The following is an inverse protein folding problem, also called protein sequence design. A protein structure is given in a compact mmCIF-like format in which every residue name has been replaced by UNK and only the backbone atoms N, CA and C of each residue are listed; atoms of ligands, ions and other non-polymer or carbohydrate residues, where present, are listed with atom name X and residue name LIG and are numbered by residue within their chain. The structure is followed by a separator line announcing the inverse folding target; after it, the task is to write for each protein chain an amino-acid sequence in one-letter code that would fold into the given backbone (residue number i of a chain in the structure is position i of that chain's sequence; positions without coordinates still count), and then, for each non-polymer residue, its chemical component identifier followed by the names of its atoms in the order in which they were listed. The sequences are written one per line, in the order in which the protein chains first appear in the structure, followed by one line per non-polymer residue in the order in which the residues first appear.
data_IF_174189480995
#
_entry.id   IF_174189480995
#
_cell.length_a   1.000
_cell.length_b   1.000
_cell.length_c   1.000
_cell.angle_alpha   90.00
_cell.angle_beta   90.00
_cell.angle_gamma   90.00
#
_symmetry.space_group_name_H-M   'P 1'
#
loop_
_entity.id
_entity.type
_entity.pdbx_description
1 polymer ?
#
# COMPACT_ATOMS: atom_id res chain seq x y z
N UNK A 1 -8.94 17.53 12.95
CA UNK A 1 -8.31 16.53 13.83
C UNK A 1 -7.41 15.58 14.00
N UNK A 2 -7.33 15.03 12.86
CA UNK A 2 -6.24 13.94 12.19
C UNK A 2 -5.08 14.26 11.92
N UNK A 3 -4.98 16.01 11.91
CA UNK A 3 -3.52 16.99 11.03
C UNK A 3 -1.83 16.38 12.02
N UNK A 4 -1.34 15.64 11.68
CA UNK A 4 -0.38 15.68 12.30
C UNK A 4 0.95 17.11 12.70
N UNK A 5 0.31 18.00 12.21
CA UNK A 5 1.21 19.54 12.10
C UNK A 5 0.56 20.38 12.68
N UNK A 6 -0.89 19.92 12.79
CA UNK A 6 -2.09 20.96 13.26
C UNK A 6 -2.60 20.61 14.51
N UNK A 7 -2.52 20.68 16.05
CA UNK A 7 -3.19 20.10 17.44
C UNK A 7 -4.06 21.04 17.50
N UNK A 8 -5.22 21.14 16.76
CA UNK A 8 -6.61 22.64 17.64
C UNK A 8 -6.35 22.29 18.95
N UNK A 9 -6.95 23.83 19.65
CA UNK A 9 -6.61 23.57 21.29
C UNK A 9 -8.00 22.92 21.78
N UNK A 10 -7.73 22.30 22.89
CA UNK A 10 -8.71 20.60 23.57
C UNK A 10 -10.34 20.81 23.10
N UNK A 11 -10.64 22.31 23.62
CA UNK A 11 -12.10 23.07 23.00
C UNK A 11 -12.18 22.77 21.65
N UNK A 12 -11.98 22.77 20.98
CA UNK A 12 -11.97 22.74 19.53
C UNK A 12 -12.23 21.32 19.63
N UNK A 13 -11.38 20.47 19.72
CA UNK A 13 -10.86 18.95 18.98
C UNK A 13 -12.30 18.39 19.56
N UNK A 14 -12.65 18.48 21.05
CA UNK A 14 -13.91 17.88 21.76
C UNK A 14 -15.48 18.40 20.80
N UNK A 15 -15.98 19.90 20.28
CA UNK A 15 -16.29 20.21 19.46
C UNK A 15 -16.25 19.49 17.93
N UNK A 16 -15.15 19.24 17.66
CA UNK A 16 -15.48 18.58 16.38
C UNK A 16 -15.25 17.04 16.20
N UNK A 17 -14.95 16.57 17.37
CA UNK A 17 -14.96 15.05 17.47
C UNK A 17 -16.71 14.70 17.39
N UNK A 18 -17.67 15.66 18.83
CA UNK A 18 -18.59 15.57 18.51
C UNK A 18 -19.53 15.78 17.44
N UNK A 19 -19.25 16.71 16.54
CA UNK A 19 -19.73 16.84 14.91
C UNK A 19 -19.49 15.93 14.29
N UNK A 20 -18.47 15.17 14.20
CA UNK A 20 -18.16 13.88 13.25
C UNK A 20 -18.87 12.77 13.55
N UNK A 21 -18.98 12.71 15.26
CA UNK A 21 -20.01 11.41 15.39
C UNK A 21 -21.04 11.31 14.89
N UNK A 22 -21.93 12.76 15.55
CA UNK A 22 -23.43 13.22 14.91
C UNK A 22 -23.70 12.99 13.37
N UNK A 23 -22.37 13.57 12.64
CA UNK A 23 -22.37 13.11 11.15
C UNK A 23 -22.53 11.83 10.62
N UNK A 24 -21.83 11.04 11.62
CA UNK A 24 -21.83 9.50 11.39
C UNK A 24 -22.71 8.69 11.68
N UNK A 25 -23.53 8.83 12.51
CA UNK A 25 -24.63 8.34 13.19
C UNK A 25 -26.08 9.08 12.50
N UNK A 26 -26.24 10.37 12.08
CA UNK A 26 -27.24 10.67 11.07
C UNK A 26 -27.25 9.80 9.54
N UNK A 27 -26.41 9.19 9.44
CA UNK A 27 -26.56 8.15 8.10
C UNK A 27 -26.84 6.70 8.50
N UNK A 28 -27.19 6.36 10.01
CA UNK A 28 -27.94 4.95 9.77
C UNK A 28 -29.48 5.85 10.07
N UNK A 29 -29.88 6.32 10.34
CA UNK A 29 -31.48 6.96 10.82
C UNK A 29 -32.02 7.53 9.75
N UNK A 30 -31.84 6.87 8.28
CA UNK A 30 -32.76 6.71 6.93
C UNK A 30 -34.04 6.53 7.54
N UNK A 31 -35.22 7.30 7.50
CA UNK A 31 -36.74 6.74 7.83
C UNK A 31 -36.85 5.89 6.80
N UNK A 32 -37.66 4.79 7.14
CA UNK A 32 -37.94 3.89 6.04
C UNK A 32 -39.44 4.75 6.00
N UNK A 33 -40.03 4.64 4.67
CA UNK A 33 -41.09 5.68 4.45
C UNK A 33 -42.13 5.14 5.55
N UNK A 34 -41.93 3.77 5.79
CA UNK A 34 -43.56 3.23 5.86
C UNK A 34 -43.39 2.48 7.59
N UNK A 35 -42.68 3.31 8.47
CA UNK A 35 -42.71 3.11 9.57
C UNK A 35 -43.23 4.08 10.56
N UNK A 36 -44.45 4.20 10.96
CA UNK A 36 -45.23 4.81 11.84
C UNK A 36 -45.25 4.29 13.76
N UNK A 37 -43.52 4.91 13.57
CA UNK A 37 -43.24 4.53 15.12
C UNK A 37 -41.93 5.48 15.32
N UNK A 38 -43.42 6.95 15.71
CA UNK A 38 -42.82 7.68 16.91
C UNK A 38 -42.47 7.35 18.11
N UNK A 39 -41.47 7.95 18.33
CA UNK A 39 -40.70 7.73 19.69
C UNK A 39 -39.84 7.29 20.39
N UNK A 40 -39.09 5.65 19.65
CA UNK A 40 -37.83 5.47 20.48
C UNK A 40 -36.64 5.49 19.65
N UNK A 41 -36.31 6.39 18.46
CA UNK A 41 -34.64 7.11 18.17
C UNK A 41 -34.17 7.35 18.30
N UNK A 42 -34.39 8.70 19.91
CA UNK A 42 -33.45 9.62 19.98
C UNK A 42 -32.45 9.23 20.91
N UNK A 43 -32.83 8.20 22.15
CA UNK A 43 -31.81 7.43 23.08
C UNK A 43 -31.02 6.64 22.53
N UNK A 44 -30.97 6.03 21.24
CA UNK A 44 -30.61 5.08 20.38
C UNK A 44 -29.04 5.44 19.50
N UNK A 45 -29.70 6.74 19.08
CA UNK A 45 -29.04 7.82 18.12
C UNK A 45 -27.98 8.46 18.89
N UNK A 46 -28.17 8.77 20.19
CA UNK A 46 -27.31 9.39 21.42
C UNK A 46 -26.60 8.37 21.42
N UNK A 47 -26.85 7.22 21.67
CA UNK A 47 -25.48 6.20 22.38
C UNK A 47 -24.51 5.70 21.08
N UNK A 48 -25.12 5.55 20.06
CA UNK A 48 -24.15 5.60 18.89
C UNK A 48 -23.24 6.90 18.90
N UNK A 49 -24.26 7.98 19.11
CA UNK A 49 -22.89 9.11 19.07
C UNK A 49 -21.53 9.01 19.98
N UNK A 50 -22.21 8.92 21.26
CA UNK A 50 -20.98 8.74 22.28
C UNK A 50 -19.96 7.96 22.08
N UNK A 51 -20.35 6.43 21.37
CA UNK A 51 -19.69 5.57 20.87
C UNK A 51 -18.70 5.97 19.90
N UNK A 52 -19.66 6.62 19.04
CA UNK A 52 -18.45 7.22 18.00
C UNK A 52 -17.48 8.48 18.35
N UNK A 53 -18.07 9.17 19.16
CA UNK A 53 -17.24 10.24 19.63
C UNK A 53 -15.89 9.50 20.67
N UNK A 54 -16.08 8.32 21.08
CA UNK A 54 -14.79 7.76 22.42
C UNK A 54 -13.60 6.85 20.84
N UNK A 55 -14.36 6.41 20.14
CA UNK A 55 -13.58 5.78 18.85
C UNK A 55 -12.31 6.95 18.53
N UNK A 56 -13.36 8.20 17.81
CA UNK A 56 -12.92 8.73 17.89
C UNK A 56 -11.39 9.68 18.20
N UNK A 57 -12.05 9.99 19.88
CA UNK A 57 -10.53 10.83 20.77
C UNK A 57 -9.45 9.56 20.74
N UNK A 58 -10.24 8.14 20.90
CA UNK A 58 -9.34 7.02 20.80
C UNK A 58 -8.46 7.00 19.34
N UNK A 59 -8.77 7.07 18.72
CA UNK A 59 -7.94 7.36 17.28
C UNK A 59 -6.85 8.40 17.42
N UNK A 60 -7.43 9.47 17.71
CA UNK A 60 -6.50 10.80 17.75
C UNK A 60 -5.47 10.83 19.03
N UNK A 61 -5.77 10.23 20.19
CA UNK A 61 -4.72 9.75 21.20
C UNK A 61 -4.08 8.82 20.76
N UNK A 62 -4.20 7.67 19.77
CA UNK A 62 -3.12 6.86 19.36
C UNK A 62 -2.77 7.70 17.59
N UNK A 63 -2.88 8.56 17.01
CA UNK A 63 -2.21 9.69 16.09
C UNK A 63 -1.30 10.30 16.82
N UNK A 64 -1.72 11.32 17.96
CA UNK A 64 -0.66 11.58 18.55
C UNK A 64 0.41 11.17 19.16
N UNK A 65 0.62 10.02 19.84
CA UNK A 65 1.35 9.58 20.48
C UNK A 65 2.66 8.67 19.13
N UNK A 66 1.66 8.85 18.18
CA UNK A 66 2.38 7.85 17.24
C UNK A 66 3.02 9.34 16.91
N UNK A 67 2.76 10.14 16.13
CA UNK A 67 3.35 11.73 15.65
C UNK A 67 4.56 12.06 16.80
N UNK A 68 4.65 11.55 18.21
CA UNK A 68 5.16 11.90 19.13
C UNK A 68 6.70 11.09 19.47
N UNK A 69 6.70 10.07 18.33
CA UNK A 69 7.43 9.28 18.03
C UNK A 69 7.23 7.74 19.15
N UNK A 70 6.12 7.79 20.42
CA UNK A 70 6.10 6.34 21.03
C UNK A 70 5.94 5.22 20.56
N UNK A 71 6.76 4.21 20.66
CA UNK A 71 6.45 2.76 20.19
C UNK A 71 5.22 2.24 20.91
N UNK A 72 4.16 2.04 19.47
CA UNK A 72 2.65 1.66 19.54
C UNK A 72 3.33 -0.14 19.97
N UNK A 73 2.44 -0.69 20.49
CA UNK A 73 2.51 -1.90 20.77
C UNK A 73 1.13 -2.50 20.53
N UNK A 74 1.06 -3.74 19.96
CA UNK A 74 0.67 -4.48 19.03
C UNK A 74 -1.41 -4.34 19.65
N UNK A 75 -1.34 -4.37 20.47
CA UNK A 75 -2.72 -3.94 21.06
C UNK A 75 -3.20 -2.74 21.27
N UNK A 76 -2.28 -2.03 21.15
CA UNK A 76 -2.60 -0.11 20.36
C UNK A 76 -3.32 -0.55 18.87
N UNK A 77 -2.02 -1.35 18.06
CA UNK A 77 -2.67 -1.61 16.88
C UNK A 77 -3.76 -2.07 16.50
N UNK A 78 -4.25 -3.47 16.89
CA UNK A 78 -5.51 -3.89 16.84
C UNK A 78 -6.77 -3.46 17.34
N UNK A 79 -6.49 -2.57 18.56
CA UNK A 79 -7.46 -1.79 18.71
C UNK A 79 -7.96 -0.20 17.54
N UNK A 80 -6.58 -0.09 17.31
CA UNK A 80 -7.00 0.75 16.28
C UNK A 80 -7.69 0.56 15.02
N UNK A 81 -7.25 -0.92 14.46
CA UNK A 81 -7.69 -1.36 13.11
C UNK A 81 -9.23 -1.71 13.51
N UNK A 82 -9.09 -2.28 14.99
CA UNK A 82 -10.60 -2.52 14.92
C UNK A 82 -11.80 -1.33 15.14
N UNK A 83 -10.94 -0.10 15.33
CA UNK A 83 -11.95 1.10 15.62
C UNK A 83 -12.34 1.64 14.28
N UNK A 84 -11.12 1.32 13.05
CA UNK A 84 -11.40 1.72 12.12
C UNK A 84 -12.22 1.13 10.88
N UNK A 85 -12.51 -0.21 11.80
CA UNK A 85 -13.75 -1.28 10.95
C UNK A 85 -14.84 -0.81 11.67
N UNK A 86 -14.81 -0.79 12.92
CA UNK A 86 -16.43 -0.38 14.10
C UNK A 86 -17.14 1.32 13.36
N UNK A 87 -15.89 2.28 13.26
CA UNK A 87 -16.46 3.83 12.42
C UNK A 87 -15.49 4.00 11.62
N UNK A 88 -16.58 3.98 10.29
CA UNK A 88 -15.77 4.46 8.80
C UNK A 88 -14.77 5.81 9.16
N UNK A 89 -15.43 6.67 9.73
CA UNK A 89 -14.77 7.79 10.10
C UNK A 89 -13.48 8.08 10.37
N UNK A 90 -13.46 6.99 11.42
CA UNK A 90 -12.11 7.17 12.19
C UNK A 90 -11.29 6.30 11.68
N UNK A 91 -11.55 5.19 10.00
CA UNK A 91 -10.40 5.12 9.58
C UNK A 91 -9.87 5.81 8.43
N UNK A 92 -11.15 6.77 7.83
CA UNK A 92 -10.42 7.71 7.54
C UNK A 92 -9.82 8.88 7.88
N UNK A 93 -10.30 9.04 9.22
CA UNK A 93 -9.20 10.38 9.77
C UNK A 93 -7.78 9.21 10.27
N UNK A 94 -7.40 8.51 10.44
CA UNK A 94 -6.41 7.08 10.48
C UNK A 94 -5.42 7.22 9.29
N UNK A 95 -6.18 7.29 8.11
CA UNK A 95 -5.71 7.27 7.43
C UNK A 95 -4.89 8.60 6.45
N UNK A 96 -5.79 9.82 6.40
CA UNK A 96 -5.46 11.07 6.39
C UNK A 96 -3.93 11.35 7.69
N UNK A 97 -4.14 10.94 8.59
CA UNK A 97 -3.18 11.27 9.73
C UNK A 97 -1.64 10.18 9.40
N UNK A 98 -1.49 9.29 8.71
CA UNK A 98 -0.26 8.20 7.97
C UNK A 98 -0.26 8.79 6.76
N UNK A 99 -1.07 9.18 5.86
CA UNK A 99 -0.57 9.66 4.96
C UNK A 99 0.37 10.95 5.00
N UNK A 100 -0.16 12.26 6.24
CA UNK A 100 0.49 13.69 6.01
C UNK A 100 1.73 12.76 6.84
N UNK A 101 1.57 11.69 7.81
CA UNK A 101 2.91 11.77 8.62
C UNK A 101 4.07 11.38 7.33
N UNK A 102 3.38 9.84 6.83
CA UNK A 102 4.40 8.67 5.80
C UNK A 102 4.22 9.79 4.64
N UNK A 103 3.84 10.66 4.10
CA UNK A 103 4.02 11.42 2.71
C UNK A 103 5.34 12.34 2.99
N UNK A 104 5.68 12.74 4.04
CA UNK A 104 6.80 13.73 4.50
C UNK A 104 8.70 13.55 4.48
N UNK A 105 9.06 13.73 3.56
CA UNK A 105 10.36 13.73 3.62
C UNK A 105 11.13 14.06 5.16
N UNK A 106 10.93 14.60 5.79
CA UNK A 106 11.36 15.45 6.67
C UNK A 106 11.18 14.22 8.18
N UNK A 107 9.99 13.06 7.90
CA UNK A 107 9.74 11.77 8.93
C UNK A 107 10.70 11.02 8.75
N UNK A 108 11.51 10.94 7.64
CA UNK A 108 12.73 9.81 7.63
C UNK A 108 13.98 10.37 7.65
N UNK A 109 14.18 11.79 7.84
CA UNK A 109 15.27 12.31 8.62
C UNK A 109 14.86 12.51 10.28
N UNK A 110 14.15 12.46 10.31
CA UNK A 110 14.28 12.32 12.05
C UNK A 110 14.14 10.80 12.31
N UNK A 111 14.90 10.64 13.20
CA UNK A 111 15.05 9.08 14.36
C UNK A 111 14.04 8.96 15.14
N UNK A 112 13.37 9.90 15.76
CA UNK A 112 12.39 9.88 16.64
C UNK A 112 10.77 9.50 15.82
N UNK A 113 10.91 10.45 14.94
CA UNK A 113 9.75 10.39 13.56
C UNK A 113 9.62 8.81 13.05
N UNK A 114 11.07 8.56 12.71
CA UNK A 114 10.69 7.45 12.43
C UNK A 114 11.11 6.23 12.72
N UNK A 115 11.00 6.10 13.84
CA UNK A 115 10.55 4.81 14.88
C UNK A 115 9.50 4.51 15.25
N UNK A 116 8.11 5.45 14.74
CA UNK A 116 7.04 4.84 14.74
C UNK A 116 6.56 4.19 13.33
N UNK A 117 7.10 4.84 12.14
CA UNK A 117 7.16 4.07 10.90
C UNK A 117 6.66 2.43 10.73
N UNK A 118 7.56 1.95 11.53
CA UNK A 118 7.26 0.28 11.08
C UNK A 118 5.52 -0.20 11.91
N UNK A 119 5.13 0.52 12.83
CA UNK A 119 3.94 0.39 13.10
C UNK A 119 2.74 0.71 12.49
N UNK A 120 3.36 2.10 12.29
CA UNK A 120 2.11 2.85 10.96
C UNK A 120 2.22 1.61 10.20
N UNK A 121 2.99 1.50 8.95
CA UNK A 121 3.06 0.53 8.33
C UNK A 121 2.07 -0.80 8.58
N UNK A 122 2.51 -1.60 9.50
CA UNK A 122 1.34 -2.81 10.52
C UNK A 122 0.24 -2.32 10.59
N UNK A 123 -0.42 -0.84 11.16
CA UNK A 123 -1.41 -0.50 11.35
C UNK A 123 -2.14 -0.79 9.86
N UNK A 124 -1.78 -0.06 9.11
CA UNK A 124 -2.17 0.84 7.18
C UNK A 124 -2.49 -0.89 6.84
N UNK A 125 -1.35 -2.58 7.12
CA UNK A 125 -1.78 -3.51 6.59
C UNK A 125 -3.00 -4.11 7.40
N UNK A 126 -3.34 -3.72 8.69
CA UNK A 126 -4.43 -4.47 9.89
C UNK A 126 -5.50 -3.72 9.20
N UNK A 127 -5.93 -2.42 8.67
CA UNK A 127 -7.06 -1.28 8.21
C UNK A 127 -7.21 -1.85 7.02
N UNK A 128 -6.48 -2.47 6.06
CA UNK A 128 -6.96 -2.58 4.63
C UNK A 128 -7.09 -4.43 5.23
N UNK A 129 -6.92 -5.01 5.71
CA UNK A 129 -6.98 -6.40 5.76
C UNK A 129 -8.61 -6.70 6.71
N UNK A 130 -8.93 -5.27 7.54
CA UNK A 130 -9.76 -5.00 8.29
C UNK A 130 -11.16 -5.03 7.68
N UNK A 131 -10.87 -3.62 6.39
CA UNK A 131 -11.35 -3.11 5.51
C UNK A 131 -11.20 -2.78 4.09
N UNK A 132 -11.52 -3.86 3.53
CA UNK A 132 -11.03 -3.92 2.09
C UNK A 132 -11.49 -2.55 1.19
N UNK A 133 -12.34 -2.04 1.58
CA UNK A 133 -12.97 -0.71 0.76
C UNK A 133 -12.03 0.20 0.91
N UNK A 134 -11.15 0.24 1.90
CA UNK A 134 -9.90 1.28 2.16
C UNK A 134 -8.85 0.61 1.51
N UNK A 135 -8.42 -0.10 1.29
CA UNK A 135 -7.30 -0.45 0.28
C UNK A 135 -6.55 0.39 -0.44
N UNK A 136 -7.36 0.50 -1.29
CA UNK A 136 -6.89 2.01 -2.11
C UNK A 136 -6.04 3.03 -1.57
N UNK A 137 -6.80 3.67 -0.68
CA UNK A 137 -6.47 4.92 0.29
C UNK A 137 -4.88 4.44 0.99
N UNK A 138 -5.05 2.86 1.50
CA UNK A 138 -3.91 2.24 2.09
C UNK A 138 -2.88 2.38 0.99
N UNK A 139 -2.89 1.76 0.31
CA UNK A 139 -1.74 1.47 -1.35
C UNK A 139 -1.23 3.23 -1.57
N UNK A 140 -2.33 3.84 -1.67
CA UNK A 140 -2.01 5.40 -1.53
C UNK A 140 -1.35 6.29 -0.89
N UNK A 141 -1.30 5.58 1.01
CA UNK A 141 -0.52 6.13 1.44
C UNK A 141 0.94 5.78 1.70
N UNK A 142 0.60 4.13 1.30
CA UNK A 142 2.49 3.52 1.06
C UNK A 142 3.14 4.07 0.20
N UNK A 143 2.39 4.07 -1.38
CA UNK A 143 3.06 5.12 -2.34
C UNK A 143 3.88 6.43 -1.74
N UNK A 144 3.26 7.30 -1.24
CA UNK A 144 3.72 8.73 -0.45
C UNK A 144 4.53 8.31 0.36
N UNK A 145 4.56 7.15 1.22
CA UNK A 145 5.74 6.50 2.17
C UNK A 145 7.07 6.29 1.17
N UNK A 146 6.85 5.51 0.33
CA UNK A 146 8.43 5.34 -0.56
C UNK A 146 8.36 6.56 -1.61
N UNK A 147 7.83 7.57 -1.67
CA UNK A 147 8.02 8.50 -2.31
C UNK A 147 8.94 9.82 -1.52
N UNK A 148 8.32 9.89 0.02
CA UNK A 148 9.22 10.60 0.40
C UNK A 148 10.33 9.74 1.13
N UNK A 149 10.58 8.49 1.25
CA UNK A 149 12.04 7.76 1.64
C UNK A 149 12.85 7.77 0.51
N UNK A 150 12.48 7.85 -0.83
CA UNK A 150 13.17 7.79 -2.13
C UNK A 150 14.54 6.43 -1.99
N UNK A 151 15.39 6.96 -1.88
CA UNK A 151 16.72 5.63 -1.40
C UNK A 151 17.09 5.31 -0.21
N UNK A 152 16.52 6.52 0.73
CA UNK A 152 17.06 6.11 2.07
C UNK A 152 16.24 4.80 2.52
N UNK A 153 16.33 4.60 3.47
CA UNK A 153 16.30 3.28 4.83
C UNK A 153 15.64 2.28 4.15
N UNK A 154 16.43 1.58 2.88
CA UNK A 154 16.05 0.37 2.33
C UNK A 154 15.36 -0.39 3.23
N UNK A 155 15.65 -1.33 4.33
CA UNK A 155 14.36 -1.89 5.19
C UNK A 155 13.16 -1.14 5.33
N UNK A 156 12.81 -0.13 5.81
CA UNK A 156 11.99 0.18 5.47
C UNK A 156 10.68 0.01 4.41
N UNK A 157 11.79 0.43 3.53
CA UNK A 157 10.93 0.20 1.80
C UNK A 157 10.74 -1.62 1.67
N UNK A 158 11.83 -2.09 1.80
CA UNK A 158 11.37 -3.65 1.85
C UNK A 158 10.12 -3.98 2.40
N UNK A 159 9.63 -3.25 3.91
CA UNK A 159 8.90 -3.91 4.39
C UNK A 159 6.97 -3.16 3.74
N UNK A 160 7.50 -1.48 3.37
CA UNK A 160 6.01 -1.41 2.61
C UNK A 160 5.82 -1.83 1.37
N UNK A 161 6.97 -2.53 0.50
CA UNK A 161 6.62 -3.59 -0.67
C UNK A 161 6.22 -5.01 -0.20
N UNK A 162 6.56 -4.93 0.72
CA UNK A 162 6.24 -6.55 1.57
C UNK A 162 4.61 -6.24 1.74
N UNK A 163 4.08 -4.79 1.95
CA UNK A 163 2.50 -5.05 2.61
C UNK A 163 1.90 -4.49 1.12
N UNK A 164 2.64 -4.04 0.24
CA UNK A 164 1.76 -3.67 -1.01
C UNK A 164 1.72 -5.24 -2.08
N UNK A 165 2.81 -6.25 -1.98
CA UNK A 165 2.62 -7.26 -2.42
C UNK A 165 1.45 -7.99 -1.73
N UNK A 166 1.01 -8.05 -0.67
CA UNK A 166 -0.13 -8.42 0.13
C UNK A 166 -1.14 -7.86 -0.29
N UNK A 167 -1.32 -6.30 -0.37
CA UNK A 167 -2.93 -5.79 -1.02
C UNK A 167 -3.20 -6.47 -2.42
N UNK A 168 -1.88 -6.44 -3.35
CA UNK A 168 -1.69 -6.90 -4.66
C UNK A 168 -2.36 -8.07 -4.56
N UNK A 169 -2.19 -9.27 -3.72
CA UNK A 169 -2.94 -10.55 -3.59
C UNK A 169 -4.02 -10.50 -2.95
N UNK A 170 -4.47 -9.48 -2.35
CA UNK A 170 -5.94 -9.15 -2.04
C UNK A 170 -6.97 -8.19 -2.73
N UNK A 171 -6.40 -8.64 -4.52
CA UNK A 171 -6.82 -8.04 -5.64
C UNK A 171 -7.42 -6.35 -5.86
N UNK A 172 -6.43 -5.86 -4.85
CA UNK A 172 -5.91 -4.16 -5.23
C UNK A 172 -5.00 -3.96 -6.42
N UNK A 173 -4.93 -4.61 -7.69
CA UNK A 173 -3.22 -4.65 -8.17
C UNK A 173 -3.20 -3.59 -9.19
N UNK A 174 -3.96 -2.69 -9.24
CA UNK A 174 -4.03 -1.67 -10.26
C UNK A 174 -3.79 -0.13 -8.97
N UNK A 175 -4.09 -0.55 -7.80
CA UNK A 175 -3.45 0.68 -7.00
C UNK A 175 -1.91 0.48 -6.49
N UNK A 176 -1.66 -1.22 -5.96
CA UNK A 176 -0.05 -1.36 -6.13
C UNK A 176 0.52 -1.15 -7.27
N UNK A 177 0.14 -1.32 -8.49
CA UNK A 177 1.41 -1.27 -8.78
C UNK A 177 1.17 0.17 -9.41
N UNK A 178 0.25 0.79 -9.74
CA UNK A 178 0.50 2.61 -9.91
C UNK A 178 1.41 3.19 -8.65
N UNK A 179 1.24 2.38 -7.99
CA UNK A 179 2.24 3.29 -6.11
C UNK A 179 3.24 3.03 -6.39
N UNK A 180 3.79 1.50 -6.99
CA UNK A 180 5.28 1.53 -6.75
C UNK A 180 5.56 2.21 -8.20
N UNK A 181 4.76 2.49 -9.27
CA UNK A 181 5.62 2.90 -10.35
C UNK A 181 5.53 4.11 -9.89
N UNK A 182 5.11 5.37 -9.46
CA UNK A 182 5.04 6.51 -9.41
C UNK A 182 6.60 6.74 -8.46
N UNK A 183 6.53 5.62 -7.45
CA UNK A 183 8.16 5.80 -6.54
C UNK A 183 9.40 5.22 -7.51
N UNK A 184 8.96 4.52 -8.71
CA UNK A 184 10.23 3.49 -9.27
C UNK A 184 10.87 4.75 -10.33
N UNK A 185 9.69 5.38 -11.03
CA UNK A 185 9.70 6.02 -12.09
C UNK A 185 9.90 7.76 -11.90
N UNK A 186 9.20 7.75 -10.83
CA UNK A 186 8.82 9.29 -10.33
C UNK A 186 10.64 9.83 -10.23
N UNK A 187 10.64 11.33 -9.36
CA UNK A 187 11.55 11.91 -8.83
C UNK A 187 12.39 11.23 -8.42
N UNK A 188 12.05 9.84 -7.26
CA UNK A 188 12.62 9.41 -6.68
C UNK A 188 13.33 8.37 -7.33
N UNK A 189 14.52 8.78 -7.05
CA UNK A 189 15.79 6.94 -7.55
C UNK A 189 15.28 5.91 -7.12
N UNK A 190 14.37 5.26 -7.04
CA UNK A 190 14.28 3.85 -6.14
C UNK A 190 15.24 2.85 -6.50
N UNK A 191 15.79 2.19 -5.61
CA UNK A 191 17.05 1.57 -5.80
C UNK A 191 16.62 0.08 -6.80
N UNK A 192 17.34 -0.01 -7.93
CA UNK A 192 16.52 -0.60 -9.04
C UNK A 192 16.67 -2.37 -8.39
N UNK A 193 17.41 -2.66 -7.55
CA UNK A 193 17.26 -3.75 -6.47
C UNK A 193 16.17 -3.88 -6.08
N UNK A 194 15.97 -3.03 -5.38
CA UNK A 194 13.87 -3.16 -4.99
C UNK A 194 12.93 -3.28 -5.35
N UNK A 195 13.15 -2.28 -6.92
CA UNK A 195 12.32 -2.82 -7.77
C UNK A 195 12.41 -3.98 -8.33
N UNK A 196 13.29 -4.26 -8.62
CA UNK A 196 13.41 -5.76 -9.40
C UNK A 196 12.85 -6.80 -8.15
N UNK A 197 13.09 -6.40 -7.01
CA UNK A 197 12.50 -7.80 -5.92
C UNK A 197 10.75 -7.61 -6.02
N UNK A 198 10.57 -6.46 -5.81
CA UNK A 198 9.06 -6.05 -6.11
C UNK A 198 8.36 -6.92 -7.02
N UNK A 199 8.54 -6.09 -8.58
CA UNK A 199 8.56 -6.93 -9.84
C UNK A 199 8.72 -8.93 -9.27
N UNK A 200 9.97 -9.47 -8.63
CA UNK A 200 9.55 -10.84 -8.97
C UNK A 200 8.23 -11.16 -7.73
N UNK A 201 8.23 -10.47 -6.60
CA UNK A 201 7.06 -10.59 -5.83
C UNK A 201 5.40 -10.43 -6.06
N UNK A 202 5.50 -9.68 -7.42
CA UNK A 202 4.27 -9.51 -7.88
C UNK A 202 4.18 -11.02 -9.04
N UNK A 203 4.77 -11.09 -9.62
CA UNK A 203 5.09 -12.32 -10.58
C UNK A 203 5.27 -13.62 -9.98
N UNK A 204 5.29 -13.95 -8.58
CA UNK A 204 5.24 -14.75 -7.73
C UNK A 204 3.38 -15.13 -7.17
N UNK A 205 3.13 -13.95 -7.16
CA UNK A 205 1.74 -13.89 -7.04
C UNK A 205 0.49 -13.38 -8.66
N UNK A 206 1.14 -13.31 -9.35
CA UNK A 206 0.35 -13.52 -10.53
C UNK A 206 0.75 -14.28 -11.69
N UNK A 207 -0.67 -14.79 -12.65
CA UNK A 207 0.15 -15.95 -13.55
C UNK A 207 -1.16 -15.06 -14.49
N UNK A 208 -1.10 -15.94 -15.77
CA UNK A 208 -1.32 -15.54 -17.15
C UNK A 208 -3.13 -16.16 -17.11
N UNK A 209 -3.97 -15.45 -17.81
CA UNK A 209 -3.73 -14.45 -18.48
C UNK A 209 -3.45 -13.29 -18.03
N UNK A 210 -2.41 -12.31 -18.90
CA UNK A 210 -2.43 -10.97 -17.77
C UNK A 210 -3.29 -9.97 -18.82
N UNK A 211 -3.99 -8.98 -18.21
CA UNK A 211 -4.56 -7.82 -18.90
C UNK A 211 -3.41 -6.75 -19.17
N UNK A 212 -3.74 -5.95 -20.08
CA UNK A 212 -3.11 -4.91 -20.54
C UNK A 212 -2.57 -3.75 -19.29
N UNK A 213 -4.03 -3.53 -18.60
CA UNK A 213 -3.67 -3.02 -17.55
C UNK A 213 -2.92 -3.27 -16.02
N UNK A 214 -2.43 -4.40 -15.96
CA UNK A 214 -1.49 -5.23 -15.42
C UNK A 214 -0.15 -5.26 -15.52
N UNK A 215 -0.06 -5.30 -16.91
CA UNK A 215 0.89 -6.27 -17.59
C UNK A 215 1.94 -4.85 -17.81
N UNK A 216 0.88 -3.64 -18.49
CA UNK A 216 1.79 -2.51 -18.63
C UNK A 216 3.11 -1.71 -17.64
N UNK A 217 2.13 -1.90 -16.29
CA UNK A 217 2.78 -1.33 -15.19
C UNK A 217 4.10 -2.00 -14.89
N UNK A 218 3.72 -3.63 -14.85
CA UNK A 218 4.95 -4.36 -14.95
C UNK A 218 5.80 -4.19 -15.87
N UNK A 219 5.98 -4.25 -16.52
CA UNK A 219 6.88 -3.41 -17.83
C UNK A 219 7.60 -2.59 -17.19
N UNK A 220 7.16 -1.64 -17.17
CA UNK A 220 7.81 -0.10 -16.66
C UNK A 220 8.33 -0.25 -15.51
N UNK A 221 8.17 -0.62 -14.83
CA UNK A 221 8.62 -1.57 -13.25
C UNK A 221 9.65 -2.24 -13.32
N UNK A 222 9.85 -3.29 -14.70
CA UNK A 222 11.05 -3.82 -14.62
C UNK A 222 12.09 -3.27 -15.66
N UNK A 223 11.97 -2.35 -16.38
CA UNK A 223 12.41 -1.07 -17.28
C UNK A 223 13.40 -0.78 -16.25
N UNK A 224 12.67 0.34 -14.97
CA UNK A 224 12.99 0.88 -13.68
C UNK A 224 13.86 0.34 -12.89
N UNK A 225 13.62 -1.06 -12.69
CA UNK A 225 14.82 -2.19 -12.11
C UNK A 225 15.50 -2.80 -12.92
N UNK A 226 15.97 -1.99 -14.49
CA UNK A 226 16.94 -2.45 -15.23
C UNK A 226 16.89 -3.88 -15.36
N UNK A 227 15.81 -4.71 -15.21
CA UNK A 227 15.81 -6.46 -15.35
C UNK A 227 16.29 -6.81 -16.71
N UNK A 228 16.40 -6.01 -17.84
CA UNK A 228 16.87 -6.69 -18.74
C UNK A 228 18.84 -6.41 -18.82
N UNK A 229 19.38 -5.34 -18.11
CA UNK A 229 20.49 -5.81 -18.04
C UNK A 229 20.73 -6.93 -16.71
N UNK A 230 20.23 -6.85 -15.96
CA UNK A 230 20.42 -7.72 -14.68
C UNK A 230 20.14 -9.05 -15.15
N UNK A 231 19.32 -9.42 -16.03
CA UNK A 231 18.89 -11.07 -16.85
C UNK A 231 20.02 -11.37 -17.53
N UNK A 232 20.87 -10.34 -18.16
CA UNK A 232 21.88 -10.38 -19.25
C UNK A 232 23.01 -10.40 -18.29
N UNK A 233 23.19 -9.75 -17.14
CA UNK A 233 24.60 -10.35 -16.14
C UNK A 233 24.87 -11.68 -15.64
N UNK A 234 23.19 -11.69 -15.52
CA UNK A 234 23.01 -13.40 -14.58
C UNK A 234 22.80 -14.20 -15.76
N UNK A 235 23.37 -14.36 -17.19
CA UNK A 235 23.64 -15.13 -18.31
C UNK A 235 21.83 -16.00 -18.62
N UNK A 236 21.01 -15.02 -18.55
CA UNK A 236 19.62 -15.40 -18.21
C UNK A 236 19.17 -15.32 -19.85
N UNK A 237 19.79 -14.27 -20.83
CA UNK A 237 19.18 -13.83 -22.15
C UNK A 237 20.37 -14.12 -23.33
N UNK A 238 20.38 -15.34 -23.19
CA UNK A 238 21.04 -15.69 -24.87
C UNK A 238 21.67 -17.66 -24.37
N UNK A 239 21.08 -18.41 -25.21
CA UNK A 239 21.38 -19.89 -24.86
C UNK A 239 22.46 -19.98 -25.39
N UNK A 240 23.27 -21.18 -25.58
CA UNK A 240 24.51 -22.13 -25.80
C UNK A 240 25.82 -21.57 -25.22
N UNK A 241 25.86 -21.84 -24.18
CA UNK A 241 27.12 -22.06 -23.33
C UNK A 241 27.28 -21.89 -21.69
N UNK A 242 27.05 -23.01 -20.79
CA UNK A 242 26.82 -22.82 -20.00
C UNK A 242 25.71 -24.07 -18.38
N UNK A 243 26.42 -25.16 -19.17
CA UNK A 243 26.25 -26.54 -18.79
C UNK A 243 27.67 -26.68 -17.92
N UNK A 244 27.21 -26.37 -16.52
CA UNK A 244 28.23 -26.73 -15.42
C UNK A 244 27.91 -25.86 -13.78
N UNK A 245 27.29 -25.26 -13.70
CA UNK A 245 27.16 -24.70 -11.98
C UNK A 245 25.55 -25.14 -11.45
N UNK A 246 24.73 -26.15 -12.43
CA UNK A 246 23.08 -26.33 -11.05
C UNK A 246 23.48 -27.00 -10.26
N UNK A 247 24.26 -27.62 -9.66
CA UNK A 247 24.76 -28.53 -9.09
C UNK A 247 25.38 -28.30 -7.55
N UNK A 248 24.75 -27.13 -6.60
CA UNK A 248 24.70 -27.12 -4.93
C UNK A 248 24.13 -26.35 -4.83
N UNK A 249 23.28 -26.73 -4.49
CA UNK A 249 22.23 -26.07 -3.03
C UNK A 249 21.31 -24.88 -3.64
N UNK A 250 20.01 -25.39 -3.87
CA UNK A 250 19.35 -24.08 -3.92
C UNK A 250 18.10 -24.03 -4.73
N UNK A 251 17.13 -24.41 -4.62
CA UNK A 251 15.91 -24.91 -5.72
C UNK A 251 15.17 -23.60 -6.14
N UNK A 252 15.57 -22.47 -5.50
CA UNK A 252 14.65 -20.81 -5.73
C UNK A 252 15.34 -20.20 -7.02
N UNK A 253 16.73 -20.25 -7.74
CA UNK A 253 16.72 -19.69 -8.83
C UNK A 253 16.12 -19.66 -9.97
N UNK A 254 15.64 -21.22 -9.95
CA UNK A 254 15.16 -21.63 -11.36
C UNK A 254 14.05 -20.91 -11.73
N UNK A 255 12.46 -20.67 -10.65
CA UNK A 255 12.04 -20.23 -10.87
C UNK A 255 11.54 -18.93 -10.81
N UNK A 256 12.71 -18.30 -10.81
CA UNK A 256 12.70 -16.60 -11.15
C UNK A 256 12.75 -16.28 -12.85
N UNK A 257 13.71 -17.36 -13.34
CA UNK A 257 13.77 -16.86 -14.61
C UNK A 257 13.21 -17.51 -15.37
N UNK A 258 11.98 -18.42 -14.94
CA UNK A 258 11.30 -18.87 -15.78
C UNK A 258 9.80 -18.04 -15.79
N UNK A 259 9.77 -17.55 -14.67
CA UNK A 259 8.03 -16.77 -14.65
C UNK A 259 8.61 -15.59 -15.13
N UNK A 260 9.69 -14.62 -15.18
CA UNK A 260 10.28 -13.94 -16.01
C UNK A 260 9.69 -14.04 -17.72
N UNK A 261 10.50 -15.28 -17.96
CA UNK A 261 10.05 -15.62 -19.43
C UNK A 261 8.59 -16.28 -19.54
N UNK A 262 8.02 -16.61 -18.82
CA UNK A 262 6.31 -16.74 -19.08
C UNK A 262 6.09 -15.57 -19.22
N UNK A 263 6.34 -14.48 -18.23
CA UNK A 263 5.53 -13.09 -18.55
C UNK A 263 5.72 -12.39 -19.50
N UNK A 264 7.08 -12.82 -19.79
CA UNK A 264 7.89 -12.28 -21.11
C UNK A 264 6.71 -12.56 -22.39
N UNK A 265 6.73 -13.95 -22.96
CA UNK A 265 5.48 -14.85 -23.74
C UNK A 265 4.62 -13.58 -23.77
N UNK A 266 3.83 -14.29 -22.76
CA UNK A 266 2.60 -13.92 -22.73
C UNK A 266 2.20 -12.49 -22.88
N UNK A 267 2.87 -11.59 -22.48
CA UNK A 267 3.00 -10.32 -22.89
C UNK A 267 3.34 -10.25 -24.70
N UNK A 268 4.29 -10.82 -25.11
CA UNK A 268 4.31 -10.81 -26.63
C UNK A 268 3.12 -11.91 -27.19
N UNK A 269 2.62 -12.59 -27.17
CA UNK A 269 1.81 -13.32 -27.78
C UNK A 269 0.18 -13.36 -27.69
N UNK A 270 -0.23 -12.80 -26.14
CA UNK A 270 -1.24 -13.24 -25.14
C UNK A 270 -1.66 -11.45 -25.09
N UNK A 271 -1.17 -10.41 -24.87
CA UNK A 271 -1.00 -9.28 -24.48
C UNK A 271 -1.68 -8.19 -25.01
N UNK A 272 -2.87 -7.51 -25.89
CA UNK A 272 -3.41 -6.79 -26.61
C UNK A 272 -3.14 -5.18 -26.63
N UNK A 273 -1.73 -4.71 -26.65
CA UNK A 273 -1.24 -3.60 -25.86
C UNK A 273 -1.82 -2.62 -27.07
N UNK A 274 -2.55 -1.39 -25.79
CA UNK A 274 -3.15 0.05 -26.51
C UNK A 274 -2.91 1.11 -25.94
N UNK A 275 -1.72 2.11 -26.11
CA UNK A 275 -0.87 1.84 -27.16
C UNK A 275 -0.13 0.86 -27.22
N UNK A 276 0.53 0.41 -28.66
CA UNK A 276 1.32 -0.57 -28.61
C UNK A 276 2.96 -0.60 -27.86
N UNK A 277 3.70 -1.57 -27.81
CA UNK A 277 5.07 -1.24 -26.89
C UNK A 277 6.03 -0.70 -27.91
N UNK A 278 6.54 -0.03 -27.15
CA UNK A 278 7.87 0.86 -27.97
C UNK A 278 8.58 -0.59 -27.88
N UNK A 279 9.66 0.07 -29.13
CA UNK A 279 10.68 -0.40 -29.51
C UNK A 279 11.99 -1.27 -28.23
N UNK A 280 12.03 -0.26 -27.31
CA UNK A 280 12.98 -0.78 -25.99
C UNK A 280 11.68 -1.65 -25.23
N UNK A 281 10.62 -1.42 -25.22
CA UNK A 281 10.27 -2.52 -24.12
C UNK A 281 9.94 -3.75 -24.73
N UNK A 282 9.69 -4.04 -26.62
CA UNK A 282 9.87 -5.09 -27.09
C UNK A 282 11.00 -5.95 -26.90
N UNK A 283 11.84 -5.17 -27.16
CA UNK A 283 13.18 -5.59 -27.17
C UNK A 283 13.94 -6.28 -26.03
N UNK A 284 12.84 -5.60 -24.93
CA UNK A 284 13.68 -6.26 -23.15
C UNK A 284 12.52 -7.19 -23.02
N UNK A 285 11.43 -7.67 -23.72
CA UNK A 285 10.71 -8.80 -23.57
C UNK A 285 11.13 -9.82 -24.51
N UNK A 286 11.59 -9.57 -25.60
CA UNK A 286 12.40 -10.45 -26.35
C UNK A 286 13.41 -11.03 -26.16
N UNK A 287 14.24 -10.65 -25.05
CA UNK A 287 15.78 -10.68 -24.68
C UNK A 287 15.04 -12.00 -23.18
N UNK A 288 14.20 -11.44 -22.41
CA UNK A 288 13.75 -12.29 -21.21
C UNK A 288 12.91 -13.35 -21.95
N UNK A 289 12.03 -13.25 -22.99
CA UNK A 289 11.72 -14.77 -23.44
C UNK A 289 12.86 -15.27 -24.24
N UNK A 290 13.74 -15.29 -24.75
CA UNK A 290 15.03 -16.14 -25.26
C UNK A 290 15.96 -16.97 -24.47
#
# INVERSE_FOLDING_TARGET
LFSWQQVPAGPVQRTAAHLLALASSAGAALPSPDSDAAATGSGESGAVAVLAQERLEAMRAFASRAAAGERLGEADLQAAAAAAGALPLAGLGLLHFACGLLGVPATYEDDRCAASVPQLVALLQAVAAAVPARASGVAAALGGALAAMGVRRQELAERVLGVLAELLAGGFPAEVLAAAEDWAVGEGRADPSLVRNFVMRVLERAGPPYSQQFARPVLRLMAAGKMGVAAKRAGLGGGVLGGAAAAAGGTAGGGAAERLREFAVECLEGVGFAPPLTEEESEMLERLAA
#
